data_IF_673045227078
#
_entry.id   IF_673045227078
#
_cell.length_a   1.000
_cell.length_b   1.000
_cell.length_c   1.000
_cell.angle_alpha   90.00
_cell.angle_beta   90.00
_cell.angle_gamma   90.00
#
_symmetry.space_group_name_H-M   'P 1'
#
loop_
_entity.id
_entity.type
_entity.pdbx_description
1 polymer ?
#
# COMPACT_ATOMS: atom_id res chain seq x y z
N UNK A 1 24.71 39.53 -12.40
CA UNK A 1 24.58 38.75 -11.13
C UNK A 1 23.23 37.34 -11.16
N UNK A 2 24.02 35.87 -11.34
CA UNK A 2 23.39 34.76 -11.48
C UNK A 2 22.76 34.84 -10.60
N UNK A 3 21.65 35.01 -9.89
CA UNK A 3 20.69 34.30 -8.40
C UNK A 3 21.27 33.06 -8.66
N UNK A 4 21.70 32.28 -7.87
CA UNK A 4 22.21 31.00 -7.85
C UNK A 4 20.84 30.53 -7.53
N UNK A 5 20.29 29.33 -8.42
CA UNK A 5 18.72 28.55 -8.02
C UNK A 5 19.18 27.73 -6.85
N UNK A 6 18.47 28.40 -5.88
CA UNK A 6 18.91 27.67 -4.84
C UNK A 6 17.58 26.71 -5.06
N UNK A 7 18.38 25.37 -4.74
CA UNK A 7 17.85 24.40 -4.32
C UNK A 7 16.30 24.14 -3.28
N UNK A 8 15.48 24.73 -3.31
CA UNK A 8 14.02 24.62 -2.44
C UNK A 8 12.63 23.85 -3.15
N UNK A 9 12.25 23.72 -2.30
CA UNK A 9 11.05 23.14 -2.98
C UNK A 9 10.44 21.34 -1.59
N UNK A 10 9.24 21.24 -2.15
CA UNK A 10 8.56 20.04 -1.38
C UNK A 10 9.37 19.04 -2.57
N UNK A 11 9.95 17.27 -2.36
CA UNK A 11 10.01 16.52 -2.87
C UNK A 11 9.39 15.30 -2.63
N UNK A 12 8.32 14.85 -3.28
CA UNK A 12 7.95 13.17 -2.65
C UNK A 12 8.72 12.39 -3.17
N UNK A 13 9.52 11.65 -1.81
CA UNK A 13 10.39 10.76 -2.90
C UNK A 13 10.23 9.25 -2.22
N UNK A 14 9.55 8.12 -3.28
CA UNK A 14 9.35 6.90 -2.74
C UNK A 14 10.88 5.75 -2.54
N UNK A 15 10.63 5.29 -1.50
CA UNK A 15 11.84 4.74 -1.19
C UNK A 15 11.78 2.95 -1.58
N UNK A 16 11.04 2.44 -2.30
CA UNK A 16 10.80 1.18 -2.49
C UNK A 16 9.42 0.23 -0.62
N UNK A 17 9.45 -0.95 -1.17
CA UNK A 17 8.40 -1.57 -0.83
C UNK A 17 8.92 -2.61 1.10
N UNK A 18 10.21 -1.87 0.65
CA UNK A 18 10.41 -2.03 2.49
C UNK A 18 12.07 -2.80 2.57
N UNK A 19 12.68 -2.84 1.28
CA UNK A 19 13.98 -3.29 1.00
C UNK A 19 14.71 -1.84 0.65
N UNK A 20 15.77 -1.18 1.35
CA UNK A 20 16.46 -0.12 0.54
C UNK A 20 17.08 -0.46 -0.45
N UNK A 21 17.63 -1.45 -0.75
CA UNK A 21 18.45 -1.75 -1.80
C UNK A 21 17.00 -1.78 -2.88
N UNK A 22 15.71 -1.70 -3.40
CA UNK A 22 15.14 -1.73 -3.97
C UNK A 22 14.67 0.30 -4.35
N UNK A 23 15.61 1.08 -3.45
CA UNK A 23 15.59 2.79 -3.45
C UNK A 23 15.98 2.91 -4.88
N UNK A 24 15.47 3.58 -5.84
CA UNK A 24 16.44 4.18 -6.88
C UNK A 24 17.28 4.95 -6.30
N UNK A 25 18.61 5.54 -7.85
CA UNK A 25 19.47 5.74 -7.44
C UNK A 25 19.31 7.26 -7.58
N UNK A 26 17.87 7.94 -8.26
CA UNK A 26 17.64 9.40 -8.02
C UNK A 26 17.08 9.42 -6.56
N UNK A 27 16.23 8.37 -6.50
CA UNK A 27 15.56 9.08 -4.74
C UNK A 27 16.32 8.91 -3.70
N UNK A 28 17.35 8.02 -3.70
CA UNK A 28 18.85 8.44 -2.82
C UNK A 28 19.23 9.75 -3.11
N UNK A 29 19.94 9.97 -4.50
CA UNK A 29 20.60 11.39 -4.84
C UNK A 29 19.60 12.33 -4.05
N UNK A 30 18.32 12.63 -4.43
CA UNK A 30 17.99 13.68 -4.24
C UNK A 30 17.52 13.56 -2.56
N UNK A 31 17.13 12.63 -2.36
CA UNK A 31 17.35 12.60 -0.58
C UNK A 31 18.38 12.84 0.19
N UNK A 32 19.29 12.86 -0.52
CA UNK A 32 20.67 13.20 0.35
C UNK A 32 21.03 14.66 0.26
N UNK A 33 20.59 15.40 -0.95
CA UNK A 33 20.46 16.80 -1.29
C UNK A 33 19.97 17.58 -0.18
N UNK A 34 18.49 16.78 -0.16
CA UNK A 34 17.88 17.80 0.89
C UNK A 34 17.89 17.98 2.39
N UNK A 35 17.93 19.32 2.61
CA UNK A 35 18.55 19.42 3.82
C UNK A 35 17.28 19.23 4.97
N UNK A 36 15.73 18.87 4.64
CA UNK A 36 15.31 18.48 5.60
C UNK A 36 14.83 16.94 5.41
N UNK A 37 14.45 15.71 6.12
CA UNK A 37 13.83 14.91 5.65
C UNK A 37 12.77 14.24 6.74
N UNK A 38 11.29 14.17 6.08
CA UNK A 38 10.29 13.61 6.99
C UNK A 38 10.21 11.76 6.49
N UNK A 39 9.95 10.68 7.20
CA UNK A 39 9.58 9.53 6.98
C UNK A 39 7.88 9.65 7.17
N UNK A 40 7.39 9.48 5.85
CA UNK A 40 5.92 9.34 6.37
C UNK A 40 5.55 7.71 6.54
N UNK A 41 4.78 7.63 8.01
CA UNK A 41 4.60 6.69 8.92
C UNK A 41 3.19 6.48 8.87
N UNK A 42 2.44 6.48 8.14
CA UNK A 42 1.01 6.04 8.14
C UNK A 42 0.30 5.16 7.11
N UNK A 43 0.94 5.30 5.48
CA UNK A 43 0.63 4.83 4.55
C UNK A 43 1.04 3.62 4.83
N UNK A 44 2.24 3.39 4.85
CA UNK A 44 3.18 2.03 4.51
C UNK A 44 4.13 1.79 5.44
N UNK A 45 4.86 0.85 6.43
CA UNK A 45 5.71 0.55 7.37
C UNK A 45 7.08 0.13 6.91
N UNK A 46 7.83 1.01 6.94
CA UNK A 46 9.43 0.51 6.70
C UNK A 46 9.69 -0.30 7.84
N UNK A 47 9.87 -1.67 7.38
CA UNK A 47 10.41 -2.36 8.67
C UNK A 47 11.41 -1.63 9.48
N UNK A 48 11.69 -2.48 11.02
CA UNK A 48 12.31 -1.68 12.02
C UNK A 48 13.61 -1.63 11.59
N UNK A 49 14.21 -2.89 10.83
CA UNK A 49 15.50 -2.76 10.62
C UNK A 49 16.36 -2.33 9.54
N UNK A 50 15.16 -1.57 8.76
CA UNK A 50 15.65 -0.58 7.72
C UNK A 50 15.60 1.32 8.02
N UNK A 51 15.22 1.41 8.91
CA UNK A 51 15.36 2.40 9.67
C UNK A 51 16.85 3.20 10.35
N UNK A 52 17.51 2.36 10.69
CA UNK A 52 19.19 2.74 10.82
C UNK A 52 19.84 2.74 9.91
N UNK A 53 18.96 2.01 8.31
CA UNK A 53 20.12 1.77 7.23
C UNK A 53 19.53 2.93 6.06
N UNK A 54 18.24 3.23 6.07
CA UNK A 54 17.52 4.55 5.45
C UNK A 54 18.44 6.04 6.49
N UNK A 55 18.32 5.98 7.74
CA UNK A 55 19.22 6.99 8.04
C UNK A 55 21.29 7.21 7.79
N UNK A 56 21.26 5.99 7.35
CA UNK A 56 22.86 6.04 7.30
C UNK A 56 22.95 6.32 5.92
N UNK A 57 22.03 5.86 4.88
CA UNK A 57 21.77 6.60 3.73
C UNK A 57 21.65 8.02 2.99
N UNK A 58 20.65 8.28 3.64
CA UNK A 58 20.44 10.09 3.69
C UNK A 58 20.35 10.42 4.53
N UNK A 59 21.00 10.37 5.42
CA UNK A 59 21.05 11.31 7.09
C UNK A 59 19.51 11.49 7.59
N UNK A 60 19.50 12.07 8.76
CA UNK A 60 18.41 12.02 9.94
C UNK A 60 17.53 12.48 9.18
N UNK A 61 16.26 12.19 9.63
CA UNK A 61 15.01 12.46 9.70
C UNK A 61 14.18 12.49 10.46
N UNK A 62 13.02 12.87 10.45
CA UNK A 62 11.47 13.04 11.50
C UNK A 62 10.42 11.89 11.09
N UNK A 63 9.97 11.23 11.94
CA UNK A 63 8.52 10.79 11.12
C UNK A 63 7.77 11.60 11.30
N UNK A 64 6.39 11.50 10.23
CA UNK A 64 5.42 12.25 10.32
C UNK A 64 4.49 11.36 10.01
N UNK A 65 2.97 11.30 10.78
CA UNK A 65 1.92 11.23 10.79
C UNK A 65 1.09 11.98 9.57
N UNK A 66 -0.51 10.88 9.18
CA UNK A 66 -1.72 11.69 9.00
C UNK A 66 -1.62 13.36 8.63
N UNK A 67 -1.90 13.68 10.34
CA UNK A 67 -1.97 15.18 10.60
C UNK A 67 -1.13 16.02 10.20
N UNK A 68 0.35 15.83 10.10
CA UNK A 68 1.24 16.70 9.43
C UNK A 68 1.46 16.60 7.92
N UNK A 69 1.14 15.75 7.75
CA UNK A 69 0.91 15.70 6.02
C UNK A 69 -0.61 16.15 5.80
N UNK A 70 -1.82 15.89 6.08
CA UNK A 70 -3.15 16.98 5.74
C UNK A 70 -3.12 18.55 6.21
N UNK A 71 -2.56 18.79 7.39
CA UNK A 71 -2.04 20.23 7.80
C UNK A 71 -0.50 20.59 7.47
N UNK A 72 -0.05 21.00 6.26
CA UNK A 72 1.32 20.26 6.16
C UNK A 72 1.87 21.59 6.00
N UNK A 73 1.81 22.84 7.24
CA UNK A 73 2.08 24.12 7.59
C UNK A 73 3.54 24.18 7.72
N UNK A 74 3.95 23.63 8.34
CA UNK A 74 5.77 23.29 8.93
C UNK A 74 6.27 23.05 7.87
N UNK A 75 5.90 21.97 7.01
CA UNK A 75 6.58 21.43 6.20
C UNK A 75 6.60 22.15 4.77
N UNK A 76 5.82 23.10 4.44
CA UNK A 76 5.80 24.26 3.33
C UNK A 76 6.15 25.43 3.50
N UNK A 77 6.66 26.30 4.92
CA UNK A 77 7.02 27.26 4.89
C UNK A 77 8.72 26.76 5.32
N UNK A 78 9.09 25.46 5.66
CA UNK A 78 10.48 24.94 5.58
C UNK A 78 10.73 25.12 3.77
N UNK A 79 9.76 24.26 2.77
CA UNK A 79 9.54 23.93 1.63
C UNK A 79 10.13 25.27 0.45
N UNK A 80 9.28 26.46 1.71
CA UNK A 80 9.61 28.09 0.56
C UNK A 80 11.30 28.25 0.07
N UNK A 81 12.28 27.97 1.77
CA UNK A 81 13.30 28.57 1.70
C UNK A 81 14.44 27.63 0.93
N UNK A 82 14.73 26.52 1.36
CA UNK A 82 15.05 24.92 1.87
C UNK A 82 14.63 23.59 1.05
N UNK A 83 15.36 22.57 0.77
CA UNK A 83 14.85 21.83 -0.31
C UNK A 83 14.51 20.36 1.10
N UNK A 84 12.98 20.36 0.87
CA UNK A 84 12.39 19.25 1.56
C UNK A 84 12.15 18.34 0.93
N UNK A 85 12.29 16.83 2.13
CA UNK A 85 11.78 16.00 1.59
C UNK A 85 10.70 14.77 2.20
N UNK A 86 9.78 14.36 1.95
CA UNK A 86 8.99 13.10 2.35
C UNK A 86 9.06 11.74 1.36
N UNK A 87 9.92 11.25 2.75
CA UNK A 87 10.50 9.88 2.25
C UNK A 87 9.07 8.94 2.76
N UNK A 88 8.40 8.27 1.67
CA UNK A 88 7.37 7.39 1.34
C UNK A 88 7.66 6.13 1.14
N UNK A 89 7.64 5.09 1.86
CA UNK A 89 7.45 3.32 1.45
C UNK A 89 6.56 3.24 0.34
N UNK A 90 7.45 2.54 -0.93
CA UNK A 90 6.71 2.23 -1.85
C UNK A 90 6.82 3.40 -2.69
N UNK A 91 5.60 3.94 -3.51
CA UNK A 91 5.39 4.84 -4.60
C UNK A 91 4.62 6.11 -3.88
N UNK A 92 5.27 7.43 -3.60
CA UNK A 92 4.56 8.23 -3.03
C UNK A 92 2.89 8.62 -3.70
N UNK A 93 2.62 8.18 -4.88
CA UNK A 93 1.65 8.37 -5.49
C UNK A 93 0.46 7.15 -5.70
N UNK A 94 1.15 5.79 -5.28
CA UNK A 94 -0.04 4.98 -4.96
C UNK A 94 -0.90 4.54 -3.85
N UNK A 95 -1.87 4.33 -3.63
CA UNK A 95 -3.03 4.13 -2.95
C UNK A 95 -3.02 5.38 -1.35
N UNK A 96 -2.76 6.51 -1.68
CA UNK A 96 -2.52 7.99 -1.31
C UNK A 96 -3.30 8.52 -1.35
N UNK A 97 -3.72 9.76 -0.72
CA UNK A 97 -3.90 11.35 -0.99
C UNK A 97 -3.00 12.33 -0.79
N UNK A 98 -1.58 11.49 -1.31
CA UNK A 98 -0.67 12.79 -1.13
C UNK A 98 -0.79 13.99 -2.57
N UNK A 99 -2.02 14.30 -3.49
CA UNK A 99 -2.39 14.86 -4.82
C UNK A 99 -2.49 16.00 -3.84
N UNK A 100 -2.92 16.46 -2.67
CA UNK A 100 -3.40 17.53 -1.69
C UNK A 100 -1.88 18.17 -1.47
N UNK A 101 -0.80 17.87 -1.55
CA UNK A 101 0.21 18.28 -1.02
C UNK A 101 0.89 19.08 -2.32
N UNK A 102 0.78 18.59 -3.55
CA UNK A 102 0.91 19.15 -4.79
C UNK A 102 0.07 20.50 -4.66
N UNK A 103 -1.76 20.60 -4.91
CA UNK A 103 -2.33 21.70 -4.50
C UNK A 103 -1.75 22.63 -3.54
N UNK A 104 -1.58 22.21 -2.24
CA UNK A 104 -0.88 23.50 -1.46
C UNK A 104 0.61 23.42 -1.77
N UNK A 105 1.27 23.18 -2.60
CA UNK A 105 2.72 23.54 -2.89
C UNK A 105 2.30 24.63 -4.37
N UNK A 106 1.46 24.18 -4.92
CA UNK A 106 0.75 25.79 -6.04
C UNK A 106 0.27 26.30 -5.64
N UNK A 107 -0.85 26.31 -4.61
CA UNK A 107 -1.60 27.64 -4.36
C UNK A 107 -0.16 28.67 -3.22
N UNK A 108 0.73 27.87 -3.02
CA UNK A 108 2.00 28.61 -1.99
C UNK A 108 2.80 29.42 -3.01
N UNK A 109 2.94 28.75 -4.30
CA UNK A 109 3.99 28.92 -4.98
C UNK A 109 5.75 28.24 -5.14
N UNK A 110 5.18 27.45 -4.08
CA UNK A 110 6.60 26.21 -3.80
C UNK A 110 6.92 25.26 -5.19
N UNK A 111 7.64 25.21 -5.42
CA UNK A 111 8.58 23.91 -6.38
C UNK A 111 8.07 22.53 -5.85
N UNK A 112 7.47 21.80 -6.96
CA UNK A 112 6.77 20.28 -6.17
C UNK A 112 7.46 19.27 -7.01
N UNK A 113 8.20 18.20 -6.53
CA UNK A 113 8.50 17.06 -7.33
C UNK A 113 8.27 15.41 -6.51
N UNK A 114 8.09 15.07 -7.68
CA UNK A 114 7.76 13.48 -7.05
C UNK A 114 8.61 12.65 -7.86
N UNK A 115 9.56 12.12 -6.81
CA UNK A 115 10.36 10.52 -7.65
C UNK A 115 9.98 9.28 -7.08
N UNK A 116 9.46 8.56 -8.24
CA UNK A 116 8.80 7.60 -7.93
C UNK A 116 9.42 6.50 -7.59
N UNK A 117 8.85 5.58 -6.81
CA UNK A 117 9.31 4.46 -6.34
C UNK A 117 8.31 3.07 -6.71
N UNK A 118 9.16 2.01 -6.51
CA UNK A 118 8.53 1.02 -6.27
C UNK A 118 7.48 0.14 -5.74
N UNK A 119 6.31 0.18 -6.04
CA UNK A 119 5.40 0.09 -4.88
C UNK A 119 4.93 -1.35 -5.01
N UNK A 120 4.77 -1.65 -3.56
CA UNK A 120 3.93 -3.11 -3.10
C UNK A 120 2.88 -3.52 -3.88
N UNK A 121 2.10 -2.33 -4.75
CA UNK A 121 0.89 -2.90 -5.31
C UNK A 121 1.45 -3.77 -6.59
N UNK A 122 2.27 -3.01 -7.83
CA UNK A 122 2.77 -3.14 -8.76
C UNK A 122 3.55 -4.57 -8.68
N UNK A 123 4.16 -5.02 -7.40
CA UNK A 123 4.85 -6.29 -6.98
C UNK A 123 3.72 -7.45 -6.58
N UNK A 124 2.97 -7.22 -6.10
CA UNK A 124 1.79 -7.61 -5.93
C UNK A 124 1.13 -8.30 -7.17
N UNK A 125 1.01 -7.55 -8.34
CA UNK A 125 1.07 -7.72 -9.81
C UNK A 125 1.66 -8.86 -10.27
N UNK A 126 3.02 -8.78 -10.18
CA UNK A 126 4.20 -8.74 -11.09
C UNK A 126 4.13 -10.26 -10.51
N UNK A 127 4.32 -10.29 -8.63
CA UNK A 127 4.90 -11.87 -7.84
C UNK A 127 3.44 -12.44 -8.07
N UNK A 128 2.21 -12.32 -8.31
CA UNK A 128 1.35 -13.02 -8.01
C UNK A 128 1.40 -14.55 -9.01
N UNK A 129 1.76 -14.44 -9.99
CA UNK A 129 2.20 -15.16 -11.39
C UNK A 129 1.03 -15.12 -11.93
N UNK A 130 0.03 -14.20 -11.60
CA UNK A 130 -1.26 -14.21 -12.74
C UNK A 130 -0.80 -13.21 -13.75
N UNK A 131 -1.36 -13.01 -14.88
CA UNK A 131 -1.33 -12.09 -16.24
C UNK A 131 -1.60 -10.59 -15.82
N UNK A 132 -1.06 -10.02 -15.69
CA UNK A 132 -0.93 -7.91 -15.26
C UNK A 132 -2.22 -7.54 -15.99
N UNK A 133 -2.03 -8.16 -17.05
CA UNK A 133 -3.56 -7.01 -18.03
C UNK A 133 -4.97 -7.85 -17.88
N UNK A 134 -4.74 -8.68 -16.84
CA UNK A 134 -6.44 -9.30 -16.84
C UNK A 134 -6.87 -8.51 -14.53
N UNK A 135 -5.85 -7.76 -14.20
CA UNK A 135 -5.77 -7.10 -13.22
C UNK A 135 -7.39 -6.07 -13.31
N UNK A 136 -8.58 -6.26 -12.04
CA UNK A 136 -9.26 -4.49 -12.26
C UNK A 136 -9.16 -4.16 -11.44
N UNK A 137 -10.18 -3.11 -10.81
CA UNK A 137 -10.26 -2.33 -9.80
C UNK A 137 -9.71 -2.80 -8.65
N UNK A 138 -8.48 -2.02 -8.28
CA UNK A 138 -7.66 -2.14 -6.66
C UNK A 138 -8.91 -2.26 -5.87
N UNK A 139 -8.70 -2.83 -4.53
CA UNK A 139 -9.53 -2.58 -3.95
C UNK A 139 -8.68 -2.37 -2.19
N UNK A 140 -8.82 -1.67 -1.57
CA UNK A 140 -8.79 -1.31 0.11
C UNK A 140 -9.34 -1.84 1.03
N UNK A 141 -9.43 -3.06 1.89
CA UNK A 141 -9.97 -3.65 2.31
C UNK A 141 -9.97 -3.07 4.22
N UNK A 142 -10.69 -2.00 4.67
CA UNK A 142 -11.06 -1.23 5.77
C UNK A 142 -11.54 -1.88 7.10
N UNK A 143 -10.41 -1.77 7.98
CA UNK A 143 -10.91 -2.38 9.39
C UNK A 143 -12.80 -2.31 10.11
N UNK A 144 -13.30 -3.07 10.36
CA UNK A 144 -14.82 -2.29 10.86
C UNK A 144 -14.61 -1.18 12.55
N UNK A 145 -15.23 -0.08 12.10
CA UNK A 145 -15.43 1.50 12.40
C UNK A 145 -16.59 1.20 13.93
N UNK A 146 -16.20 0.68 15.15
CA UNK A 146 -17.64 0.94 16.05
C UNK A 146 -18.53 -0.48 14.77
N UNK A 147 -19.92 0.23 14.69
CA UNK A 147 -20.99 -0.57 14.34
C UNK A 147 -20.90 -0.22 12.21
N UNK A 148 -19.88 -0.27 12.34
CA UNK A 148 -20.03 0.30 10.65
C UNK A 148 -19.21 -0.59 10.19
N UNK A 149 -20.22 -1.73 9.30
CA UNK A 149 -19.11 -2.16 8.03
C UNK A 149 -19.34 -1.60 6.92
N UNK A 150 -18.20 -1.31 5.94
CA UNK A 150 -17.93 -1.01 4.68
C UNK A 150 -18.78 -2.21 3.89
N UNK A 151 -19.15 -2.07 2.81
CA UNK A 151 -19.75 -3.09 2.40
C UNK A 151 -19.22 -3.39 0.95
N UNK A 152 -18.91 -1.74 0.30
CA UNK A 152 -18.17 -1.45 -1.02
C UNK A 152 -16.86 -2.27 -1.20
N UNK A 153 -15.97 -2.81 -0.83
CA UNK A 153 -15.12 -3.58 -1.00
C UNK A 153 -15.64 -4.89 -1.82
N UNK A 154 -16.20 -5.49 -1.05
CA UNK A 154 -17.52 -6.75 -1.27
C UNK A 154 -17.85 -6.41 -2.92
N UNK A 155 -18.43 -6.02 -2.93
CA UNK A 155 -19.41 -4.89 -4.70
C UNK A 155 -17.92 -5.12 -5.24
N UNK A 156 -17.00 -4.23 -5.43
CA UNK A 156 -16.23 -3.96 -6.21
C UNK A 156 -15.78 -5.20 -6.84
N UNK A 157 -14.89 -6.32 -6.00
CA UNK A 157 -14.83 -7.66 -5.84
C UNK A 157 -15.28 -8.13 -6.64
N UNK A 158 -17.24 -8.38 -6.76
CA UNK A 158 -17.68 -8.91 -7.38
C UNK A 158 -18.02 -8.09 -9.13
N UNK A 159 -17.76 -6.81 -9.08
CA UNK A 159 -18.00 -6.15 -10.03
C UNK A 159 -16.57 -6.98 -11.31
N UNK A 160 -15.39 -7.04 -10.47
CA UNK A 160 -14.15 -7.31 -11.23
C UNK A 160 -14.69 -8.83 -11.62
N UNK A 161 -14.94 -9.88 -10.86
CA UNK A 161 -14.90 -11.32 -11.38
C UNK A 161 -16.08 -11.13 -12.07
N UNK A 162 -17.57 -10.47 -12.17
CA UNK A 162 -18.35 -10.54 -13.21
C UNK A 162 -17.84 -9.87 -15.02
N UNK A 163 -16.53 -9.17 -14.14
CA UNK A 163 -15.91 -8.60 -15.74
C UNK A 163 -14.62 -9.50 -16.34
N UNK A 164 -14.18 -10.61 -15.36
CA UNK A 164 -13.59 -11.84 -15.58
C UNK A 164 -11.87 -11.11 -15.04
N UNK A 165 -11.97 -10.22 -14.15
CA UNK A 165 -10.62 -9.54 -13.43
C UNK A 165 -10.27 -9.80 -12.72
N UNK A 166 -8.85 -10.11 -12.09
CA UNK A 166 -8.24 -10.45 -10.76
C UNK A 166 -8.69 -9.43 -9.90
N UNK A 167 -8.45 -9.36 -8.94
CA UNK A 167 -8.65 -8.22 -7.71
C UNK A 167 -7.56 -8.23 -7.02
N UNK A 168 -7.14 -7.12 -6.53
CA UNK A 168 -6.11 -7.02 -5.26
C UNK A 168 -6.65 -6.02 -4.61
N UNK A 169 -6.48 -6.57 -3.23
CA UNK A 169 -6.94 -6.13 -2.12
C UNK A 169 -5.76 -6.01 -1.45
N UNK A 170 -5.78 -4.63 -0.94
CA UNK A 170 -4.96 -3.99 0.28
C UNK A 170 -5.34 -4.25 1.12
N UNK A 171 -4.43 -4.70 2.52
CA UNK A 171 -5.38 -4.37 3.95
C UNK A 171 -4.95 -3.13 4.53
N UNK A 172 -6.04 -2.92 5.35
CA UNK A 172 -5.69 -1.30 6.04
C UNK A 172 -5.07 -1.65 7.47
N UNK A 173 -4.20 -0.40 7.66
CA UNK A 173 -2.72 -0.30 8.68
C UNK A 173 -3.51 0.48 9.70
N UNK A 174 -4.52 0.81 10.15
CA UNK A 174 -4.89 1.62 11.32
C UNK A 174 -6.65 1.21 10.89
N UNK A 175 -6.51 0.42 12.56
CA UNK A 175 -8.13 -0.15 13.32
C UNK A 175 -8.83 1.50 13.46
N UNK A 176 -8.14 2.54 13.84
CA UNK A 176 -8.98 3.59 14.36
C UNK A 176 -9.42 4.60 12.96
N UNK A 177 -8.88 4.52 11.95
CA UNK A 177 -8.76 5.18 11.21
C UNK A 177 -8.57 6.61 10.77
N UNK A 178 -7.96 7.08 11.76
CA UNK A 178 -7.71 8.28 11.78
C UNK A 178 -6.12 8.93 11.31
N UNK A 179 -5.32 7.67 11.34
CA UNK A 179 -3.77 7.82 11.11
C UNK A 179 -2.98 8.12 12.06
N UNK A 180 -3.57 8.14 13.26
CA UNK A 180 -2.39 9.02 14.46
C UNK A 180 -1.96 8.20 15.30
N UNK A 181 -2.32 7.01 15.47
CA UNK A 181 -1.63 5.68 16.09
C UNK A 181 -0.52 5.07 15.52
N UNK A 182 0.21 4.52 16.24
CA UNK A 182 1.10 3.19 15.31
C UNK A 182 0.33 2.56 14.59
N UNK A 183 0.65 2.22 13.22
CA UNK A 183 -0.09 1.22 12.24
C UNK A 183 -0.47 -0.08 13.42
N UNK A 184 -1.14 -0.47 12.83
CA UNK A 184 -1.76 -2.10 12.99
C UNK A 184 -1.83 -2.49 12.01
N UNK A 185 -1.07 -3.44 11.33
CA UNK A 185 -1.09 -4.32 10.25
C UNK A 185 -2.63 -5.05 10.40
N UNK A 186 -3.73 -5.43 9.20
CA UNK A 186 -4.86 -6.15 9.43
C UNK A 186 -3.99 -7.56 8.83
N UNK A 187 -4.47 -8.94 9.67
CA UNK A 187 -4.29 -10.30 9.76
C UNK A 187 -4.94 -10.59 8.49
N UNK A 188 -3.80 -11.69 7.86
CA UNK A 188 -5.30 -12.28 7.22
C UNK A 188 -6.38 -13.23 7.73
N UNK A 189 -6.35 -13.39 8.88
CA UNK A 189 -7.32 -14.06 9.40
C UNK A 189 -8.59 -12.80 10.03
N UNK A 190 -8.13 -11.72 10.30
CA UNK A 190 -9.10 -10.70 10.66
C UNK A 190 -9.98 -10.13 9.00
N UNK A 191 -9.18 -9.99 7.76
CA UNK A 191 -9.33 -9.39 6.64
C UNK A 191 -10.25 -10.84 5.86
N UNK A 192 -10.48 -12.21 6.25
CA UNK A 192 -11.27 -13.09 5.62
C UNK A 192 -12.29 -12.73 6.38
N UNK A 193 -12.26 -12.48 7.90
CA UNK A 193 -13.73 -12.59 8.78
C UNK A 193 -14.26 -11.24 8.38
N UNK A 194 -13.82 -9.84 7.93
CA UNK A 194 -14.47 -8.77 7.57
C UNK A 194 -15.36 -9.23 6.32
N UNK A 195 -14.53 -10.00 5.29
CA UNK A 195 -14.95 -10.29 3.79
C UNK A 195 -16.15 -11.13 4.16
N UNK A 196 -16.24 -12.40 4.95
CA UNK A 196 -17.26 -13.23 5.72
C UNK A 196 -18.11 -12.11 6.20
N UNK A 197 -17.88 -11.41 6.75
CA UNK A 197 -18.97 -9.72 7.54
C UNK A 197 -19.84 -9.80 6.68
N UNK A 198 -19.07 -8.97 5.58
CA UNK A 198 -20.13 -8.31 4.57
C UNK A 198 -20.44 -9.05 3.41
N UNK A 199 -20.48 -10.46 3.27
CA UNK A 199 -21.02 -10.84 2.64
C UNK A 199 -22.04 -11.45 3.20
N UNK A 200 -22.00 -11.76 4.46
CA UNK A 200 -23.59 -12.22 5.40
C UNK A 200 -24.32 -10.95 5.57
N UNK A 201 -23.62 -9.25 5.38
CA UNK A 201 -24.52 -8.30 5.53
C UNK A 201 -25.51 -8.11 4.63
N UNK A 202 -24.76 -8.54 2.91
CA UNK A 202 -25.28 -7.92 1.75
C UNK A 202 -26.24 -8.93 1.14
N UNK A 203 -26.26 -10.10 1.81
CA UNK A 203 -26.99 -11.34 1.59
C UNK A 203 -28.44 -11.11 2.59
N UNK A 204 -28.20 -10.57 4.14
CA UNK A 204 -29.45 -9.75 4.64
C UNK A 204 -30.40 -8.82 4.22
N UNK A 205 -29.37 -8.20 3.45
CA UNK A 205 -30.17 -6.88 2.34
C UNK A 205 -30.80 -7.41 1.26
N UNK A 206 -31.03 -8.26 0.92
CA UNK A 206 -31.24 -9.03 -0.24
C UNK A 206 -30.66 -8.31 -1.50
N UNK A 207 -29.24 -7.91 -1.02
CA UNK A 207 -28.47 -7.26 -2.23
C UNK A 207 -27.72 -8.80 -3.22
N UNK A 208 -27.99 -9.03 -4.24
CA UNK A 208 -27.78 -9.89 -5.17
C UNK A 208 -26.10 -10.08 -5.46
N UNK A 209 -25.66 -11.32 -4.79
CA UNK A 209 -24.24 -11.53 -4.72
C UNK A 209 -24.42 -13.01 -5.97
N UNK A 210 -23.79 -13.18 -6.93
CA UNK A 210 -23.11 -13.89 -7.77
C UNK A 210 -22.29 -14.35 -7.22
N UNK A 211 -21.23 -14.55 -6.33
CA UNK A 211 -20.54 -15.00 -5.29
C UNK A 211 -21.09 -15.67 -4.27
N UNK A 212 -19.86 -17.14 -4.12
CA UNK A 212 -19.94 -18.13 -3.01
C UNK A 212 -19.48 -17.62 -1.79
N UNK A 213 -19.49 -17.94 -1.05
CA UNK A 213 -19.23 -17.40 0.38
C UNK A 213 -17.63 -17.43 0.84
N UNK A 214 -17.15 -15.91 0.77
CA UNK A 214 -15.57 -15.52 0.42
C UNK A 214 -14.56 -16.85 1.16
N UNK A 215 -14.64 -17.60 2.29
CA UNK A 215 -14.08 -19.21 2.56
C UNK A 215 -13.76 -20.12 1.81
N UNK A 216 -14.69 -20.14 0.38
CA UNK A 216 -14.24 -20.54 -0.64
C UNK A 216 -13.87 -20.52 -1.66
N UNK A 217 -13.85 -19.30 -1.54
CA UNK A 217 -12.53 -18.01 -2.91
C UNK A 217 -11.48 -19.02 -2.50
N UNK A 218 -10.26 -18.72 -4.39
CA UNK A 218 -9.08 -19.04 -4.12
C UNK A 218 -8.48 -17.24 -4.03
N UNK A 219 -7.25 -17.82 -3.31
CA UNK A 219 -6.28 -16.34 -2.74
C UNK A 219 -4.90 -17.10 -3.52
N UNK A 220 -4.49 -15.32 -3.31
CA UNK A 220 -3.01 -15.57 -3.26
C UNK A 220 -2.96 -14.23 -2.27
N UNK A 221 -2.15 -14.82 -1.25
CA UNK A 221 -1.70 -13.97 0.00
C UNK A 221 -0.23 -13.64 -0.20
N UNK A 222 0.04 -12.27 -0.22
CA UNK A 222 1.44 -11.36 -0.03
C UNK A 222 1.62 -10.89 1.28
N UNK A 223 2.76 -11.41 1.48
CA UNK A 223 3.13 -11.11 2.71
C UNK A 223 4.64 -10.23 2.67
N UNK A 224 4.65 -9.14 3.34
CA UNK A 224 6.17 -8.22 3.66
C UNK A 224 6.95 -7.96 1.98
N UNK A 225 5.99 -7.85 0.83
CA UNK A 225 6.81 -7.94 0.11
C UNK A 225 7.64 -6.72 -0.36
N UNK A 226 8.70 -7.06 -1.19
CA UNK A 226 10.04 -6.51 -1.21
C UNK A 226 11.32 -6.54 -0.39
N UNK A 227 10.85 -7.64 0.73
CA UNK A 227 11.56 -7.40 1.93
C UNK A 227 12.22 -8.92 1.93
N UNK A 228 13.40 -9.30 2.57
CA UNK A 228 13.99 -10.32 3.01
C UNK A 228 13.00 -11.34 3.31
N UNK A 229 12.01 -11.17 3.87
CA UNK A 229 10.48 -11.99 5.06
C UNK A 229 9.78 -12.01 4.04
N UNK A 230 9.93 -11.81 2.55
CA UNK A 230 8.53 -11.74 1.73
C UNK A 230 8.06 -13.58 1.30
N UNK A 231 6.55 -13.28 1.35
CA UNK A 231 6.40 -15.04 1.49
C UNK A 231 5.02 -14.91 0.22
N UNK A 232 4.73 -15.55 -0.40
CA UNK A 232 3.58 -15.65 -1.34
C UNK A 232 2.89 -17.38 -1.58
N UNK A 233 1.73 -17.15 -1.05
CA UNK A 233 1.02 -18.40 -1.02
C UNK A 233 0.04 -18.71 -1.66
N UNK A 234 -0.53 -19.57 -2.06
CA UNK A 234 -2.06 -19.36 -2.51
C UNK A 234 -2.53 -20.49 -2.14
N UNK A 235 -3.84 -20.35 -1.82
CA UNK A 235 -5.40 -21.82 -1.25
C UNK A 235 -6.28 -20.78 -1.27
N UNK A 236 -7.62 -21.60 -0.79
CA UNK A 236 -8.66 -21.14 -0.34
C UNK A 236 -8.47 -20.24 0.68
N UNK A 237 -9.49 -19.23 0.61
CA UNK A 237 -9.47 -18.21 1.71
C UNK A 237 -9.34 -18.73 3.15
N UNK A 238 -10.32 -20.03 3.43
CA UNK A 238 -10.36 -20.93 4.73
C UNK A 238 -8.76 -21.14 5.03
N UNK A 239 -8.17 -21.89 3.76
CA UNK A 239 -6.49 -21.95 4.10
C UNK A 239 -5.84 -20.80 4.65
N UNK A 240 -6.26 -19.81 3.89
CA UNK A 240 -5.06 -18.33 3.71
C UNK A 240 -5.56 -18.08 5.35
N UNK A 241 -6.84 -17.87 6.26
CA UNK A 241 -7.10 -17.35 6.98
C UNK A 241 -6.00 -17.86 8.26
N UNK A 242 -5.32 -19.06 8.42
CA UNK A 242 -4.23 -19.64 9.05
C UNK A 242 -3.24 -18.90 9.38
N UNK A 243 -2.71 -18.01 8.25
CA UNK A 243 -1.42 -17.49 7.93
C UNK A 243 -0.76 -16.32 8.05
N UNK A 244 -1.39 -16.29 9.66
CA UNK A 244 -1.01 -14.76 10.14
C UNK A 244 0.44 -14.10 10.85
N UNK A 245 1.65 -15.37 9.80
CA UNK A 245 2.68 -14.97 9.71
C UNK A 245 3.41 -13.85 8.98
N UNK A 246 4.22 -12.67 9.35
CA UNK A 246 4.03 -11.81 8.59
C UNK A 246 3.95 -10.33 8.99
N UNK A 247 4.46 -9.19 8.77
CA UNK A 247 3.90 -7.94 9.22
C UNK A 247 2.62 -7.37 8.45
N UNK A 248 2.73 -6.76 6.75
CA UNK A 248 2.01 -6.18 6.26
C UNK A 248 2.08 -7.42 4.98
N UNK A 249 0.18 -7.19 4.54
CA UNK A 249 0.03 -8.21 3.72
C UNK A 249 -0.94 -7.26 2.54
N UNK A 250 -1.12 -8.67 1.56
CA UNK A 250 -1.99 -7.92 0.43
C UNK A 250 -2.20 -9.39 0.28
N UNK A 251 -3.93 -9.32 -0.60
CA UNK A 251 -4.24 -10.57 -1.26
C UNK A 251 -4.31 -10.51 -2.52
N UNK A 252 -4.35 -11.21 -3.73
CA UNK A 252 -5.40 -11.30 -4.86
C UNK A 252 -6.70 -12.53 -4.84
N UNK A 253 -7.39 -12.24 -5.35
CA UNK A 253 -8.41 -12.62 -5.76
C UNK A 253 -8.83 -13.04 -7.26
N UNK A 254 -8.49 -14.38 -7.64
CA UNK A 254 -8.52 -14.62 -8.96
C UNK A 254 -10.22 -14.85 -9.57
N UNK A 255 -9.80 -14.09 -10.81
CA UNK A 255 -10.78 -14.73 -11.34
C UNK A 255 -11.30 -15.63 -12.14
N UNK A 256 -11.01 -16.02 -13.57
CA UNK A 256 -10.91 -17.38 -14.25
C UNK A 256 -9.47 -17.65 -14.68
N UNK A 257 -9.17 -18.80 -14.35
CA UNK A 257 -7.68 -18.70 -14.60
C UNK A 257 -7.50 -19.08 -16.07
N UNK A 258 -6.72 -18.60 -16.78
CA UNK A 258 -5.69 -19.71 -17.97
C UNK A 258 -4.87 -21.02 -17.43
N UNK A 259 -4.45 -21.75 -17.84
CA UNK A 259 -3.69 -22.92 -18.17
C UNK A 259 -2.40 -22.32 -17.34
N UNK A 260 -2.13 -21.22 -17.46
CA UNK A 260 -0.60 -20.84 -17.13
C UNK A 260 -0.96 -20.35 -15.61
N UNK A 261 -1.58 -19.56 -14.92
CA UNK A 261 -2.01 -19.31 -14.11
C UNK A 261 -2.57 -20.19 -12.91
N UNK A 262 -3.16 -20.94 -13.52
CA UNK A 262 -3.71 -22.17 -12.51
C UNK A 262 -2.60 -22.92 -12.23
N UNK A 263 -1.54 -23.65 -13.34
CA UNK A 263 -0.27 -23.68 -13.12
C UNK A 263 0.92 -22.97 -11.86
N UNK A 264 0.73 -21.52 -12.20
CA UNK A 264 1.36 -20.89 -11.59
C UNK A 264 0.46 -20.50 -9.69
N UNK A 265 -0.42 -20.89 -10.23
CA UNK A 265 -1.23 -20.51 -8.34
C UNK A 265 -1.02 -22.35 -8.04
N UNK A 266 -0.91 -23.26 -8.74
CA UNK A 266 -1.01 -24.40 -7.52
C UNK A 266 0.78 -24.45 -7.05
N UNK A 267 1.76 -24.15 -7.86
CA UNK A 267 3.14 -24.44 -7.32
C UNK A 267 2.79 -23.11 -6.36
N UNK A 268 2.11 -22.06 -5.64
CA UNK A 268 2.37 -21.46 -4.38
C UNK A 268 1.62 -21.80 -3.77
N UNK A 269 0.50 -23.17 -3.72
CA UNK A 269 -0.09 -23.92 -3.09
C UNK A 269 0.25 -24.31 -1.49
N UNK A 270 0.03 -23.97 -0.19
CA UNK A 270 0.63 -24.64 0.50
C UNK A 270 1.09 -26.52 0.49
N UNK A 271 1.99 -26.73 0.54
CA UNK A 271 2.23 -28.24 0.57
C UNK A 271 1.54 -28.52 2.47
N UNK A 272 0.57 -29.53 2.26
CA UNK A 272 0.55 -29.62 3.66
C UNK A 272 1.30 -30.64 4.48
#
# INVERSE_FOLDING_TARGET
MTVANVFSGLWLIGIGPGNLQQMTLEAKEIAIRCSKRYLEGYTAILPKDQEDVLENIVGAWEKVMREEIENPRKILDEAKNEAVCILVVGDPMQATTHVDLEMHCHDEGIEFNIIPGLSATSLAVSMSGLQSYKFGRQVTLPYTYGNYLATSPLKLIQKNQINNLHTLILFDLDPSGMGVEVPQPMKPSEAIEILQKMYKKLNLEEDVLYLEPPITWNGILLSDLGTKEQKIISGTLGELSTQDRGNIHCMVIPANFSEMEKEAFNRRRMVE
#
